data_IF_602081194084
#
_entry.id   IF_602081194084
#
_cell.length_a   1.000
_cell.length_b   1.000
_cell.length_c   1.000
_cell.angle_alpha   90.00
_cell.angle_beta   90.00
_cell.angle_gamma   90.00
#
_symmetry.space_group_name_H-M   'P 1'
#
loop_
_entity.id
_entity.type
_entity.pdbx_description
1 polymer ?
#
# COMPACT_ATOMS: atom_id res chain seq x y z
N UNK A 1 2.74 25.61 -28.36
CA UNK A 1 2.57 24.42 -29.01
C UNK A 1 3.02 23.35 -28.08
N UNK A 2 1.81 22.79 -27.29
CA UNK A 2 1.75 21.88 -26.86
C UNK A 2 2.50 20.35 -27.50
N UNK A 3 3.25 19.24 -27.21
CA UNK A 3 3.69 18.73 -27.76
C UNK A 3 2.76 17.29 -26.89
N UNK A 4 2.23 16.70 -27.86
CA UNK A 4 1.22 15.82 -27.86
C UNK A 4 1.86 14.58 -27.77
N UNK A 5 2.95 14.27 -26.68
CA UNK A 5 3.29 12.97 -26.40
C UNK A 5 2.35 11.81 -26.38
N UNK A 6 1.89 10.90 -27.79
CA UNK A 6 1.23 10.11 -28.02
C UNK A 6 2.08 8.93 -27.72
N UNK A 7 2.23 8.99 -26.62
CA UNK A 7 2.78 7.34 -26.05
C UNK A 7 2.07 6.60 -25.76
N UNK A 8 2.03 5.16 -26.99
CA UNK A 8 1.25 4.03 -26.85
C UNK A 8 1.82 3.32 -25.60
N UNK A 9 0.50 3.62 -24.45
CA UNK A 9 0.54 3.35 -23.36
C UNK A 9 0.99 1.39 -23.94
N UNK A 10 1.74 0.61 -22.70
CA UNK A 10 2.03 -0.78 -22.54
C UNK A 10 0.80 -0.65 -21.32
N UNK A 11 0.42 -2.22 -21.55
CA UNK A 11 -0.27 -3.05 -20.84
C UNK A 11 -0.38 -2.70 -19.24
N UNK A 12 0.57 -2.66 -18.79
CA UNK A 12 0.65 -2.15 -17.20
C UNK A 12 0.39 -0.81 -16.95
N UNK A 13 0.34 -0.20 -17.62
CA UNK A 13 -0.31 1.80 -17.81
C UNK A 13 -1.73 1.63 -18.42
N UNK A 14 -1.85 0.28 -19.12
CA UNK A 14 -3.26 0.20 -19.31
C UNK A 14 -4.59 -0.30 -18.20
N UNK A 15 -3.70 -1.37 -17.59
CA UNK A 15 -4.56 -1.94 -16.56
C UNK A 15 -4.62 -0.95 -15.25
N UNK A 16 -3.56 -0.31 -15.23
CA UNK A 16 -3.44 0.74 -13.69
C UNK A 16 -4.80 2.01 -14.00
N UNK A 17 -5.03 2.33 -15.49
CA UNK A 17 -5.70 3.37 -15.53
C UNK A 17 -7.48 2.99 -15.27
N UNK A 18 -7.46 1.49 -15.90
CA UNK A 18 -8.65 0.73 -15.62
C UNK A 18 -8.76 0.63 -13.89
N UNK A 19 -8.06 0.29 -13.31
CA UNK A 19 -8.59 0.20 -11.91
C UNK A 19 -8.55 1.14 -11.54
N UNK A 20 -8.07 2.31 -11.82
CA UNK A 20 -8.02 3.78 -11.22
C UNK A 20 -9.65 4.09 -11.39
N UNK A 21 -10.15 3.88 -13.02
CA UNK A 21 -11.66 4.38 -13.21
C UNK A 21 -12.40 3.63 -12.76
N UNK A 22 -12.46 2.36 -12.38
CA UNK A 22 -13.60 1.23 -11.46
C UNK A 22 -13.00 1.84 -10.30
N UNK A 23 -12.52 1.83 -9.07
CA UNK A 23 -12.44 2.70 -8.05
C UNK A 23 -13.18 4.01 -8.16
N UNK A 24 -12.99 4.74 -9.15
CA UNK A 24 -13.98 6.18 -8.97
C UNK A 24 -15.21 5.81 -9.00
N UNK A 25 -15.86 4.66 -10.38
CA UNK A 25 -16.95 4.38 -10.18
C UNK A 25 -17.76 3.50 -8.93
N UNK A 26 -17.11 3.35 -8.24
CA UNK A 26 -17.39 2.61 -6.92
C UNK A 26 -17.61 3.65 -5.88
N UNK A 27 -17.01 4.83 -6.20
CA UNK A 27 -17.00 6.39 -5.03
C UNK A 27 -16.14 6.21 -4.32
N UNK A 28 -14.91 5.62 -4.52
CA UNK A 28 -13.64 5.40 -3.96
C UNK A 28 -12.50 6.73 -4.87
N UNK A 29 -12.20 7.69 -3.97
CA UNK A 29 -10.82 8.69 -4.13
C UNK A 29 -9.74 7.67 -4.77
N UNK A 30 -9.15 7.19 -6.15
CA UNK A 30 -8.09 6.39 -6.06
C UNK A 30 -6.93 7.68 -5.40
N UNK A 31 -7.03 8.57 -5.11
CA UNK A 31 -5.78 9.43 -4.46
C UNK A 31 -6.01 9.59 -2.88
N UNK A 32 -6.97 9.01 -2.63
CA UNK A 32 -7.10 9.44 -0.96
C UNK A 32 -6.94 10.68 -0.30
N UNK A 33 -7.27 10.27 1.03
CA UNK A 33 -6.41 11.20 1.80
C UNK A 33 -5.59 10.66 3.33
N UNK A 34 -4.91 12.04 3.87
CA UNK A 34 -4.58 11.93 5.00
C UNK A 34 -4.73 10.04 5.52
N UNK A 35 -3.97 9.43 5.59
CA UNK A 35 -4.05 7.71 6.46
C UNK A 35 -3.33 8.04 7.76
N UNK A 36 -4.49 8.04 8.72
CA UNK A 36 -3.74 8.20 10.32
C UNK A 36 -2.87 6.64 10.46
N UNK A 37 -1.65 6.39 10.46
CA UNK A 37 -1.02 5.54 10.86
C UNK A 37 -0.70 5.66 12.28
N UNK A 38 -0.40 4.74 12.91
CA UNK A 38 0.12 4.36 14.68
C UNK A 38 1.49 4.20 14.78
N UNK A 39 2.27 3.50 13.69
CA UNK A 39 3.76 3.28 13.68
C UNK A 39 4.36 3.15 12.63
N UNK A 40 5.79 3.63 12.47
CA UNK A 40 6.24 3.41 11.39
C UNK A 40 7.41 2.02 11.66
N UNK A 41 7.66 1.18 9.96
CA UNK A 41 8.57 0.39 10.47
C UNK A 41 10.48 0.11 11.22
N UNK A 42 9.89 1.42 11.18
CA UNK A 42 11.66 1.60 12.19
C UNK A 42 11.23 1.10 13.40
N UNK A 43 10.17 1.64 14.07
CA UNK A 43 9.72 1.78 15.13
C UNK A 43 9.15 0.62 15.36
N UNK A 44 8.51 -0.06 14.75
CA UNK A 44 7.77 -1.64 15.31
C UNK A 44 9.36 -2.88 14.88
N UNK A 45 9.80 -2.21 13.92
CA UNK A 45 11.46 -2.97 14.38
C UNK A 45 12.41 -3.29 15.35
N UNK A 46 12.42 -1.98 15.82
CA UNK A 46 13.08 -1.47 17.38
C UNK A 46 12.02 -2.06 18.64
N UNK A 47 11.15 -1.69 18.56
CA UNK A 47 9.95 -2.24 19.73
C UNK A 47 10.32 -4.10 19.58
N UNK A 48 9.99 -5.07 18.53
CA UNK A 48 9.52 -5.99 18.39
C UNK A 48 11.27 -6.95 17.78
N UNK A 49 12.09 -6.34 17.96
CA UNK A 49 13.34 -7.42 17.13
C UNK A 49 13.70 -8.62 18.04
N UNK A 50 13.50 -8.60 19.64
CA UNK A 50 14.25 -9.07 20.23
C UNK A 50 13.25 -9.67 21.18
N UNK A 51 11.47 -9.69 20.74
CA UNK A 51 10.97 -10.96 20.97
C UNK A 51 10.52 -11.88 20.51
N UNK A 52 10.22 -13.01 21.18
CA UNK A 52 9.82 -14.59 20.66
C UNK A 52 8.20 -14.29 19.76
N UNK A 53 8.08 -15.44 19.32
CA UNK A 53 6.07 -15.58 18.55
C UNK A 53 5.56 -15.28 19.72
N UNK A 54 5.91 -15.79 21.08
CA UNK A 54 5.02 -16.33 22.30
C UNK A 54 4.36 -15.23 22.81
N UNK A 55 5.64 -14.29 23.25
CA UNK A 55 5.63 -12.72 23.48
C UNK A 55 5.20 -12.10 22.90
N UNK A 56 5.09 -11.91 21.70
CA UNK A 56 4.65 -11.61 20.42
C UNK A 56 2.65 -11.65 20.21
N UNK A 57 2.97 -12.81 20.38
CA UNK A 57 0.84 -13.30 20.96
C UNK A 57 0.61 -12.92 21.86
N UNK A 58 0.95 -12.77 23.10
CA UNK A 58 0.90 -12.87 24.37
C UNK A 58 0.31 -11.15 24.73
N UNK A 59 1.46 -10.59 24.15
CA UNK A 59 0.78 -9.09 23.98
C UNK A 59 0.06 -8.46 23.37
N UNK A 60 -0.69 -9.09 21.53
CA UNK A 60 -1.85 -8.95 21.23
C UNK A 60 -1.56 -7.36 20.81
N UNK A 61 -0.83 -6.25 20.39
CA UNK A 61 -0.78 -5.24 19.65
C UNK A 61 -1.27 -5.34 18.19
N UNK A 62 -1.98 -4.18 18.32
CA UNK A 62 -2.42 -3.98 16.89
C UNK A 62 -1.39 -2.54 16.39
N UNK A 63 -1.04 -2.45 14.83
CA UNK A 63 0.03 -1.86 14.51
C UNK A 63 -0.64 -1.27 13.02
N UNK A 64 -1.14 0.08 12.97
CA UNK A 64 -1.69 0.74 11.40
C UNK A 64 -0.16 1.10 10.85
N UNK A 65 -0.17 0.74 9.34
CA UNK A 65 1.12 1.12 9.19
C UNK A 65 0.08 1.65 7.19
N UNK A 66 1.14 2.70 6.87
CA UNK A 66 1.04 2.91 5.64
C UNK A 66 2.42 3.24 4.79
N UNK A 67 2.54 2.51 3.77
CA UNK A 67 3.65 2.21 2.41
C UNK A 67 3.58 1.89 1.68
N UNK A 68 4.85 1.93 0.66
CA UNK A 68 5.08 1.55 -0.99
C UNK A 68 4.43 0.05 -0.59
N UNK A 69 3.81 -0.44 -2.02
CA UNK A 69 4.04 -1.95 -1.94
C UNK A 69 4.77 -2.07 -3.05
N UNK A 70 5.60 -3.04 -2.53
CA UNK A 70 7.05 -3.39 -3.38
C UNK A 70 7.30 -4.70 -3.85
N UNK A 71 6.79 -5.85 -2.87
CA UNK A 71 6.86 -7.16 -3.48
C UNK A 71 5.19 -7.93 -2.81
N UNK A 72 4.10 -8.54 -3.76
CA UNK A 72 3.65 -9.17 -3.24
C UNK A 72 3.72 -10.46 -3.51
N UNK A 73 4.12 -11.29 -2.45
CA UNK A 73 3.62 -13.14 -2.46
C UNK A 73 2.59 -13.60 -1.73
N UNK A 74 1.72 -14.22 -3.01
CA UNK A 74 0.57 -14.89 -2.79
C UNK A 74 1.17 -16.17 -2.54
N UNK A 75 0.71 -16.48 -1.25
CA UNK A 75 0.25 -18.34 -1.34
C UNK A 75 -1.32 -18.20 -1.66
N UNK A 76 -1.50 -18.79 -2.26
CA UNK A 76 -2.74 -19.55 -2.73
C UNK A 76 -3.52 -19.99 -2.06
#
# INVERSE_FOLDING_TARGET
MSTEHMEELNDQQIVRREKMAALREQGIDPFGKRFERTANSQELKDKYANLDKEQLHDKNETATIAGRLITKRGKG
#
